data_IF_772597906924
#
_entry.id   IF_772597906924
#
_cell.length_a   1.000
_cell.length_b   1.000
_cell.length_c   1.000
_cell.angle_alpha   90.00
_cell.angle_beta   90.00
_cell.angle_gamma   90.00
#
_symmetry.space_group_name_H-M   'P 1'
#
loop_
_entity.id
_entity.type
_entity.pdbx_description
1 polymer ?
#
# COMPACT_ATOMS: atom_id res chain seq x y z
N UNK A 1 -13.38 -0.01 -0.15
CA UNK A 1 -13.23 0.42 -1.86
C UNK A 1 -12.25 1.61 -1.62
N UNK A 2 -11.23 1.53 -3.10
CA UNK A 2 -10.37 2.79 -2.69
C UNK A 2 -10.74 3.62 -4.29
N UNK A 3 -11.08 4.66 -3.64
CA UNK A 3 -11.00 5.92 -4.93
C UNK A 3 -9.95 6.17 -5.20
N UNK A 4 -9.28 6.26 -6.63
CA UNK A 4 -8.82 6.34 -7.10
C UNK A 4 -8.79 7.52 -8.21
N UNK A 5 -7.50 8.57 -8.35
CA UNK A 5 -7.47 8.90 -9.29
C UNK A 5 -5.89 8.75 -9.88
N UNK A 6 -5.44 8.80 -11.23
CA UNK A 6 -4.10 8.96 -11.83
C UNK A 6 -4.32 9.52 -12.86
N UNK A 7 -3.25 11.00 -12.94
CA UNK A 7 -2.54 11.47 -14.10
C UNK A 7 -1.07 11.35 -14.48
N UNK A 8 -1.30 10.67 -15.60
CA UNK A 8 0.08 10.52 -16.64
C UNK A 8 1.10 11.49 -17.08
N UNK A 9 0.04 12.55 -17.11
CA UNK A 9 1.02 13.51 -17.63
C UNK A 9 1.57 15.38 -17.03
N UNK A 10 1.02 15.16 -15.77
CA UNK A 10 1.34 16.11 -14.69
C UNK A 10 0.83 16.24 -13.67
N UNK A 11 1.25 16.83 -12.40
CA UNK A 11 0.97 17.26 -11.04
C UNK A 11 -0.03 18.12 -10.69
N UNK A 12 -0.81 18.03 -10.56
CA UNK A 12 -2.05 19.21 -10.51
C UNK A 12 -1.78 20.12 -8.70
N UNK A 13 -2.05 21.21 -9.06
CA UNK A 13 -1.99 22.33 -7.34
C UNK A 13 -2.60 21.90 -6.50
N UNK A 14 -1.53 21.88 -5.15
CA UNK A 14 -1.93 21.27 -4.05
C UNK A 14 -3.65 21.14 -3.49
N UNK A 15 -4.38 22.71 -3.74
CA UNK A 15 -5.75 22.54 -3.53
C UNK A 15 -6.58 21.14 -4.29
N UNK A 16 -6.00 21.30 -5.57
CA UNK A 16 -6.56 20.19 -6.08
C UNK A 16 -6.49 18.64 -5.95
N UNK A 17 -5.19 18.53 -5.09
CA UNK A 17 -4.91 16.81 -5.06
C UNK A 17 -5.76 16.97 -4.03
N UNK A 18 -5.73 17.73 -3.10
CA UNK A 18 -6.72 17.72 -1.71
C UNK A 18 -8.49 17.60 -2.00
N UNK A 19 -8.77 18.47 -2.94
CA UNK A 19 -9.83 18.22 -3.71
C UNK A 19 -10.37 16.58 -3.92
N UNK A 20 -9.64 15.98 -4.86
CA UNK A 20 -9.57 14.86 -5.06
C UNK A 20 -9.48 13.70 -4.28
N UNK A 21 -8.48 13.49 -2.97
CA UNK A 21 -8.78 12.91 -2.00
C UNK A 21 -10.05 12.85 -1.29
N UNK A 22 -10.31 14.28 -1.26
CA UNK A 22 -11.72 14.50 0.03
C UNK A 22 -13.12 14.07 -0.82
N UNK A 23 -12.70 14.51 -1.89
CA UNK A 23 -14.03 14.01 -2.69
C UNK A 23 -14.09 12.00 -2.36
N UNK A 24 -12.76 11.20 -2.54
CA UNK A 24 -12.72 9.78 -1.97
C UNK A 24 -13.58 9.87 -0.84
N UNK A 25 -13.15 10.63 -0.07
CA UNK A 25 -13.86 10.22 1.72
C UNK A 25 -14.93 10.64 1.81
N UNK A 26 -15.63 11.51 0.72
CA UNK A 26 -17.61 12.20 0.75
C UNK A 26 -18.25 11.21 -0.14
N UNK A 27 -17.27 10.26 -1.16
CA UNK A 27 -18.10 9.49 -1.48
C UNK A 27 -17.85 7.80 -0.74
N UNK A 28 -17.28 7.85 0.37
CA UNK A 28 -17.49 6.59 1.13
C UNK A 28 -16.79 5.33 1.11
N UNK A 29 -15.68 5.84 -0.19
CA UNK A 29 -14.57 4.98 -0.15
C UNK A 29 -13.69 4.93 1.22
N UNK A 30 -13.33 3.67 1.56
CA UNK A 30 -12.30 3.60 2.51
C UNK A 30 -10.81 4.16 2.46
N UNK A 31 -10.62 4.73 0.91
CA UNK A 31 -8.90 5.34 0.75
C UNK A 31 -9.11 5.83 -0.10
N UNK A 32 -8.43 6.83 -0.24
CA UNK A 32 -8.51 8.06 -1.11
C UNK A 32 -6.64 7.51 -2.15
N UNK A 33 -6.82 7.71 -3.42
CA UNK A 33 -4.95 7.20 -3.92
C UNK A 33 -5.52 8.40 -4.86
N UNK A 34 -3.84 8.95 -5.02
CA UNK A 34 -3.53 9.96 -5.94
C UNK A 34 -2.41 9.49 -6.35
N UNK A 35 -1.88 9.66 -8.04
CA UNK A 35 -0.65 9.41 -8.61
C UNK A 35 -0.98 10.33 -9.78
N UNK A 36 0.26 10.42 -9.90
CA UNK A 36 0.59 11.71 -10.02
C UNK A 36 2.52 11.51 -11.41
N UNK A 37 2.34 12.62 -12.58
CA UNK A 37 3.33 12.43 -13.34
C UNK A 37 4.51 13.62 -13.12
N UNK A 38 5.43 13.79 -12.08
CA UNK A 38 6.00 15.29 -11.86
C UNK A 38 6.73 15.58 -13.27
N UNK A 39 6.87 17.37 -13.66
CA UNK A 39 7.42 17.54 -14.40
C UNK A 39 8.80 18.11 -13.66
N UNK A 40 8.80 18.35 -12.40
CA UNK A 40 10.13 19.00 -11.71
C UNK A 40 10.08 18.20 -10.18
N UNK A 41 10.94 18.79 -9.43
CA UNK A 41 11.06 18.43 -8.16
C UNK A 41 10.05 19.17 -7.04
N UNK A 42 10.08 20.33 -7.85
CA UNK A 42 8.44 21.43 -6.87
C UNK A 42 7.05 20.34 -6.56
N UNK A 43 6.77 19.90 -7.79
CA UNK A 43 5.93 18.87 -8.10
C UNK A 43 5.88 17.80 -7.23
N UNK A 44 6.68 16.87 -6.88
CA UNK A 44 6.58 16.16 -5.71
C UNK A 44 6.88 16.94 -4.23
N UNK A 45 6.99 17.76 -3.87
CA UNK A 45 6.86 18.70 -2.84
C UNK A 45 5.93 19.35 -2.81
N UNK A 46 4.90 19.43 -4.13
CA UNK A 46 3.43 20.08 -3.74
C UNK A 46 2.37 18.62 -3.34
N UNK A 47 2.85 17.59 -3.97
CA UNK A 47 2.88 16.14 -3.79
C UNK A 47 2.40 15.80 -2.27
N UNK A 48 3.43 15.99 -1.75
CA UNK A 48 4.11 15.53 -0.47
C UNK A 48 3.30 16.79 0.59
N UNK A 49 3.33 17.77 0.16
CA UNK A 49 2.29 19.16 0.85
C UNK A 49 0.83 18.39 1.04
N UNK A 50 -0.03 18.10 -0.01
CA UNK A 50 -0.86 17.80 -0.23
C UNK A 50 -1.72 16.60 0.84
N UNK A 51 -0.43 15.76 0.60
CA UNK A 51 -0.71 14.14 0.81
C UNK A 51 -0.50 14.71 3.06
N UNK A 52 0.41 15.43 3.60
CA UNK A 52 0.50 16.26 4.83
C UNK A 52 -1.04 16.77 5.16
N UNK A 53 -1.08 17.66 4.24
CA UNK A 53 -2.86 18.56 4.41
C UNK A 53 -3.72 17.25 5.00
N UNK A 54 -3.77 16.10 3.46
CA UNK A 54 -5.22 15.38 4.09
C UNK A 54 -4.73 14.82 5.33
N UNK A 55 -3.85 14.53 5.86
CA UNK A 55 -3.47 13.76 6.99
C UNK A 55 -3.62 14.75 8.58
N UNK A 56 -3.41 15.88 8.28
CA UNK A 56 -3.78 16.48 9.43
C UNK A 56 -5.66 17.04 9.09
N UNK A 57 -5.70 17.34 8.20
CA UNK A 57 -7.23 17.52 8.26
C UNK A 57 -8.21 16.36 8.88
N UNK A 58 -8.04 15.18 8.37
CA UNK A 58 -8.17 13.35 8.54
C UNK A 58 -7.42 12.63 9.00
N UNK A 59 -6.90 12.81 10.05
CA UNK A 59 -6.13 11.69 10.53
C UNK A 59 -6.47 10.39 10.30
N UNK A 60 -7.70 10.11 10.04
CA UNK A 60 -8.26 8.48 10.17
C UNK A 60 -8.47 8.06 8.85
N UNK A 61 -8.89 8.70 7.60
CA UNK A 61 -8.84 8.71 6.02
C UNK A 61 -7.04 8.31 5.94
N UNK A 62 -7.59 6.70 5.78
CA UNK A 62 -6.24 6.42 4.74
C UNK A 62 -5.98 7.14 3.52
N UNK A 63 -4.90 7.80 3.23
CA UNK A 63 -4.70 8.17 1.86
C UNK A 63 -3.09 7.57 1.22
N UNK A 64 -2.95 7.33 0.06
CA UNK A 64 -2.32 6.83 -0.81
C UNK A 64 -1.43 7.45 -1.94
N UNK A 65 -0.41 8.69 -1.56
CA UNK A 65 -0.28 9.48 -2.61
C UNK A 65 1.40 8.89 -3.26
N UNK A 66 1.51 9.03 -4.29
CA UNK A 66 3.18 8.82 -5.32
C UNK A 66 2.84 9.81 -6.39
N UNK A 67 3.91 10.13 -6.50
CA UNK A 67 4.88 10.54 -8.19
C UNK A 67 5.27 9.65 -8.81
N UNK A 68 5.33 9.06 -10.03
CA UNK A 68 5.55 8.41 -11.13
C UNK A 68 6.84 8.89 -11.25
N UNK A 69 7.35 8.01 -12.39
CA UNK A 69 8.89 8.39 -12.91
C UNK A 69 10.00 8.21 -11.65
N UNK A 70 11.42 8.72 -12.41
CA UNK A 70 12.39 8.44 -11.87
C UNK A 70 12.27 9.90 -10.53
N UNK A 71 11.87 10.90 -11.03
CA UNK A 71 11.86 12.78 -10.07
C UNK A 71 10.66 11.85 -8.82
N UNK A 72 9.79 11.19 -9.00
CA UNK A 72 8.91 10.56 -7.93
C UNK A 72 9.35 9.89 -7.24
N UNK A 73 10.21 8.94 -7.38
CA UNK A 73 10.74 7.68 -6.46
C UNK A 73 11.38 8.87 -4.56
N UNK A 74 11.41 9.78 -4.74
CA UNK A 74 11.10 9.98 -2.88
C UNK A 74 9.97 10.21 -2.35
N UNK A 75 8.94 10.39 -3.40
CA UNK A 75 7.87 10.06 -2.90
C UNK A 75 7.41 8.58 -2.81
N UNK A 76 7.79 7.45 -2.98
CA UNK A 76 7.64 6.30 -2.84
C UNK A 76 8.36 5.55 -1.46
N UNK A 77 9.47 6.54 -1.25
CA UNK A 77 9.94 6.24 0.06
C UNK A 77 9.87 7.06 1.15
N UNK A 78 9.27 8.58 0.57
CA UNK A 78 9.26 9.30 2.47
C UNK A 78 7.81 9.32 2.35
N UNK A 79 6.72 9.44 1.38
CA UNK A 79 5.68 9.41 1.35
C UNK A 79 5.17 9.29 2.82
N UNK A 80 5.25 8.39 3.55
CA UNK A 80 4.52 8.00 4.94
C UNK A 80 5.09 8.56 6.19
N UNK A 81 6.28 9.17 5.86
CA UNK A 81 6.35 10.72 6.67
C UNK A 81 5.52 11.85 6.27
N UNK A 82 5.23 12.23 5.57
CA UNK A 82 3.81 13.02 5.16
C UNK A 82 2.38 12.08 5.43
N UNK A 83 2.41 11.22 5.51
CA UNK A 83 0.93 10.52 5.91
C UNK A 83 0.23 9.66 4.81
N UNK A 84 1.13 9.54 3.75
CA UNK A 84 1.07 8.28 2.70
C UNK A 84 0.60 6.80 3.64
N UNK A 85 -0.41 6.30 3.68
CA UNK A 85 -0.72 4.65 4.43
C UNK A 85 0.38 4.25 3.82
N UNK A 86 0.59 4.10 2.43
CA UNK A 86 0.98 2.56 1.85
C UNK A 86 2.25 3.08 0.28
N UNK A 87 3.17 2.32 0.22
CA UNK A 87 3.98 2.41 -1.18
C UNK A 87 3.64 1.27 -1.83
N UNK A 88 4.30 1.12 -3.00
CA UNK A 88 4.32 -0.13 -3.80
C UNK A 88 6.09 -0.12 -4.24
N UNK A 89 6.23 -1.23 -4.07
CA UNK A 89 7.80 -1.79 -4.78
C UNK A 89 7.38 -2.89 -6.14
N UNK A 90 8.47 -3.23 -6.83
CA UNK A 90 8.77 -3.93 -7.00
C UNK A 90 9.35 -5.54 -7.11
N UNK A 91 9.27 -6.68 -7.36
CA UNK A 91 10.32 -7.78 -7.12
C UNK A 91 11.15 -7.99 -7.80
N UNK A 92 11.05 -7.87 -9.01
CA UNK A 92 10.99 -8.21 -10.12
C UNK A 92 11.50 -7.31 -11.39
N UNK A 93 10.29 -6.77 -12.22
CA UNK A 93 10.17 -6.11 -12.95
C UNK A 93 9.24 -5.00 -12.78
N UNK A 94 9.49 -3.76 -12.90
CA UNK A 94 8.38 -2.62 -12.65
C UNK A 94 7.50 -2.64 -13.28
N UNK A 95 6.35 -2.81 -12.47
CA UNK A 95 5.31 -2.59 -13.20
C UNK A 95 4.43 -0.81 -13.56
N UNK A 96 4.94 -0.02 -12.92
CA UNK A 96 4.73 1.52 -13.36
C UNK A 96 6.16 1.91 -13.45
N UNK A 97 6.13 3.26 -13.78
CA UNK A 97 7.62 4.00 -13.67
C UNK A 97 7.68 4.68 -12.82
N UNK A 98 9.06 4.62 -12.27
CA UNK A 98 9.62 5.18 -11.08
C UNK A 98 9.42 4.14 -9.89
N UNK A 99 8.54 3.48 -10.06
CA UNK A 99 8.81 2.34 -9.37
C UNK A 99 10.22 1.26 -8.94
N UNK A 100 10.24 1.70 -6.69
CA UNK A 100 11.32 1.05 -6.37
C UNK A 100 11.86 -0.36 -6.32
N UNK A 101 12.76 -1.04 -6.34
CA UNK A 101 13.01 -2.76 -6.03
C UNK A 101 12.37 -2.96 -4.43
N UNK A 102 12.23 -4.00 -4.34
CA UNK A 102 11.80 -4.01 -2.54
C UNK A 102 12.87 -4.12 -1.90
N UNK A 103 14.48 -4.54 -2.11
CA UNK A 103 15.76 -4.18 -1.29
C UNK A 103 15.79 -2.92 -1.10
N UNK A 104 16.05 -1.86 -2.41
CA UNK A 104 16.46 -0.52 -1.78
C UNK A 104 15.16 0.00 -0.81
N UNK A 105 13.42 -0.39 -1.33
CA UNK A 105 12.52 0.27 -0.27
C UNK A 105 12.79 -0.53 1.68
N UNK A 106 12.89 -1.81 1.58
CA UNK A 106 13.05 -2.31 2.53
C UNK A 106 14.57 -1.34 3.67
N UNK A 107 15.21 -1.50 2.62
CA UNK A 107 16.59 -0.70 3.51
C UNK A 107 16.59 0.47 3.36
N UNK A 108 15.27 1.45 3.43
CA UNK A 108 15.07 2.83 3.48
C UNK A 108 13.96 3.03 4.90
N UNK A 109 12.82 1.82 4.54
CA UNK A 109 11.68 1.79 5.34
C UNK A 109 12.41 1.14 6.77
N UNK A 110 13.05 0.44 6.87
CA UNK A 110 13.77 -0.04 8.12
C UNK A 110 14.81 1.03 8.96
N UNK A 111 14.81 2.08 8.30
CA UNK A 111 15.74 3.19 8.68
C UNK A 111 15.21 4.21 9.00
N UNK A 112 14.38 4.54 8.56
CA UNK A 112 13.18 5.67 8.77
C UNK A 112 11.84 5.56 9.57
N UNK A 113 11.46 4.11 9.52
CA UNK A 113 9.81 3.96 10.12
C UNK A 113 10.19 3.14 11.23
N UNK A 114 11.84 2.42 11.33
CA UNK A 114 12.36 1.73 12.56
C UNK A 114 11.44 0.31 12.97
N UNK A 115 10.85 -0.04 11.69
CA UNK A 115 10.57 -1.58 11.92
C UNK A 115 9.19 -1.46 12.06
N UNK A 116 8.56 -0.59 12.08
CA UNK A 116 7.06 -0.21 12.36
C UNK A 116 5.93 0.14 11.14
N UNK A 117 6.23 -1.41 10.08
CA UNK A 117 5.70 -1.25 8.83
C UNK A 117 5.50 -2.92 8.40
N UNK A 118 4.28 -3.16 7.81
CA UNK A 118 3.87 -4.12 7.56
C UNK A 118 4.55 -4.57 5.78
N UNK A 119 4.91 -5.36 4.86
CA UNK A 119 5.12 -5.67 3.85
C UNK A 119 4.17 -6.59 3.48
N UNK A 120 3.52 -6.46 2.35
CA UNK A 120 2.47 -7.29 1.88
C UNK A 120 2.80 -7.57 0.41
N UNK A 121 2.62 -8.99 0.29
CA UNK A 121 2.89 -9.48 -1.47
C UNK A 121 1.88 -9.64 -2.08
N UNK A 122 1.43 -8.83 -3.59
CA UNK A 122 0.20 -8.85 -3.93
C UNK A 122 0.71 -9.60 -5.23
N UNK A 123 -0.01 -10.33 -5.87
CA UNK A 123 0.46 -10.92 -7.12
C UNK A 123 -0.44 -11.84 -7.38
N UNK A 124 -0.59 -12.59 -9.18
CA UNK A 124 -1.29 -13.70 -9.51
C UNK A 124 -0.91 -14.51 -8.97
N UNK A 125 -1.53 -15.83 -9.38
CA UNK A 125 -0.78 -17.19 -8.40
C UNK A 125 0.00 -17.78 -9.70
N UNK A 126 0.93 -17.93 -9.02
CA UNK A 126 2.27 -18.10 -9.79
C UNK A 126 3.45 -16.99 -10.04
N UNK A 127 3.11 -16.29 -9.70
CA UNK A 127 4.35 -14.37 -9.51
C UNK A 127 5.07 -14.95 -9.01
N UNK A 128 5.62 -16.13 -8.24
CA UNK A 128 6.30 -16.21 -7.60
C UNK A 128 6.45 -15.38 -5.94
N UNK A 129 5.41 -14.88 -5.37
CA UNK A 129 5.04 -14.71 -4.04
C UNK A 129 5.75 -15.40 -3.01
N UNK A 130 5.60 -16.70 -2.76
CA UNK A 130 6.12 -17.39 -1.85
C UNK A 130 7.72 -17.35 -1.87
N UNK A 131 8.37 -17.47 -3.11
CA UNK A 131 9.86 -16.97 -3.13
C UNK A 131 10.09 -15.87 -2.56
N UNK A 132 9.77 -15.01 -3.18
CA UNK A 132 9.98 -13.59 -2.56
C UNK A 132 9.58 -13.27 -1.29
N UNK A 133 8.80 -14.09 -0.63
CA UNK A 133 8.59 -13.95 1.19
C UNK A 133 10.10 -14.55 1.74
N UNK A 134 10.09 -16.15 1.24
CA UNK A 134 11.14 -16.85 2.16
C UNK A 134 12.51 -15.71 2.04
N UNK A 135 12.87 -15.00 0.82
CA UNK A 135 13.60 -14.22 0.31
C UNK A 135 13.56 -13.32 1.24
N UNK A 136 12.72 -12.13 1.43
CA UNK A 136 12.39 -11.12 2.53
C UNK A 136 12.22 -11.44 4.05
N UNK A 137 12.16 -12.87 4.46
CA UNK A 137 12.23 -13.41 5.51
C UNK A 137 13.93 -13.87 6.21
N UNK A 138 14.46 -14.25 5.19
CA UNK A 138 15.83 -14.26 5.57
C UNK A 138 16.59 -12.71 5.47
N UNK A 139 16.34 -12.00 4.60
CA UNK A 139 16.92 -10.77 4.57
C UNK A 139 16.34 -9.70 5.66
N UNK A 140 15.16 -9.74 6.18
CA UNK A 140 14.41 -8.98 7.70
C UNK A 140 14.48 -9.56 8.62
N UNK A 141 14.34 -10.79 8.89
CA UNK A 141 13.96 -11.37 10.00
C UNK A 141 12.76 -11.52 10.45
N UNK A 142 11.51 -11.01 9.52
CA UNK A 142 10.89 -10.73 9.76
C UNK A 142 9.93 -11.88 9.71
N UNK A 143 8.84 -12.38 10.38
CA UNK A 143 8.03 -13.69 10.46
C UNK A 143 6.73 -13.46 8.99
N UNK A 144 6.64 -14.24 8.04
CA UNK A 144 6.13 -14.54 7.29
C UNK A 144 4.49 -15.00 7.50
N UNK A 145 3.55 -14.51 7.38
CA UNK A 145 2.30 -15.11 7.37
C UNK A 145 1.82 -14.99 5.98
N UNK A 146 1.19 -16.03 5.40
CA UNK A 146 0.62 -16.97 4.48
C UNK A 146 -0.98 -16.53 4.83
N UNK A 147 -1.76 -15.60 4.22
CA UNK A 147 -2.93 -15.82 4.31
C UNK A 147 -3.84 -16.65 4.74
N UNK A 148 -3.93 -17.37 3.33
CA UNK A 148 -4.70 -18.22 2.93
C UNK A 148 -4.29 -20.01 4.39
N UNK A 149 -3.38 -19.89 4.69
CA UNK A 149 -3.27 -20.98 6.02
C UNK A 149 -3.38 -20.12 7.10
N UNK A 150 -3.26 -19.16 7.28
CA UNK A 150 -4.00 -18.62 8.44
C UNK A 150 -5.30 -18.36 8.50
N UNK A 151 -6.28 -18.47 7.72
CA UNK A 151 -7.64 -18.73 7.74
C UNK A 151 -8.37 -20.23 7.83
N UNK A 152 -7.07 -20.94 6.99
CA UNK A 152 -7.75 -22.25 7.25
C UNK A 152 -7.66 -23.47 8.98
N UNK A 153 -6.49 -22.21 9.09
CA UNK A 153 -6.08 -22.62 10.88
C UNK A 153 -7.04 -22.17 11.40
N UNK A 154 -7.63 -20.52 11.41
CA UNK A 154 -8.45 -20.47 12.47
C UNK A 154 -9.68 -20.67 12.39
N UNK A 155 -10.07 -21.42 11.22
CA UNK A 155 -11.51 -21.77 10.54
C UNK A 155 -11.66 -23.11 11.13
N UNK A 156 -10.83 -23.56 11.11
CA UNK A 156 -10.47 -25.51 10.98
C UNK A 156 -10.95 -26.09 9.79
N UNK A 157 -10.96 -25.76 8.63
CA UNK A 157 -11.46 -26.22 7.82
C UNK A 157 -10.86 -25.79 6.06
N UNK A 158 -10.65 -26.03 5.20
CA UNK A 158 -10.51 -25.76 4.00
C UNK A 158 -10.83 -24.10 3.38
N UNK A 159 -10.01 -23.62 2.97
CA UNK A 159 -10.53 -22.83 2.09
C UNK A 159 -12.00 -22.72 1.21
N UNK A 160 -11.26 -24.09 -0.08
CA UNK A 160 -12.64 -24.51 -0.35
C UNK A 160 -14.08 -25.03 0.56
N UNK A 161 -13.91 -25.50 1.31
CA UNK A 161 -15.04 -25.37 2.19
C UNK A 161 -15.85 -24.62 3.02
N UNK A 162 -15.06 -23.85 3.09
CA UNK A 162 -15.38 -22.15 3.01
C UNK A 162 -16.18 -21.31 2.11
N UNK A 163 -15.66 -21.73 0.88
CA UNK A 163 -16.39 -21.42 -0.21
C UNK A 163 -17.58 -22.10 -0.58
N UNK A 164 -17.95 -23.12 -0.35
CA UNK A 164 -18.53 -24.45 -0.22
C UNK A 164 -19.90 -24.37 0.26
N UNK A 165 -19.83 -23.83 1.74
CA UNK A 165 -20.50 -23.61 2.85
C UNK A 165 -20.90 -22.43 2.94
N UNK A 166 -19.88 -21.54 3.28
CA UNK A 166 -20.25 -19.73 3.48
C UNK A 166 -20.64 -18.92 2.27
N UNK A 167 -19.61 -19.44 1.23
CA UNK A 167 -19.70 -18.41 -0.15
C UNK A 167 -18.51 -17.30 0.02
N UNK A 168 -18.71 -16.72 -0.95
CA UNK A 168 -17.43 -15.92 -1.04
C UNK A 168 -17.33 -14.57 -0.16
N UNK A 169 -18.99 -14.02 0.60
CA UNK A 169 -18.84 -12.66 1.63
C UNK A 169 -18.32 -13.30 2.68
N UNK A 170 -18.60 -14.43 3.15
CA UNK A 170 -17.75 -14.74 4.68
C UNK A 170 -16.33 -15.13 4.54
N UNK A 171 -15.79 -15.31 3.10
CA UNK A 171 -14.48 -15.70 3.02
C UNK A 171 -13.80 -14.34 2.75
N UNK A 172 -14.69 -13.38 2.55
CA UNK A 172 -13.61 -12.00 2.70
C UNK A 172 -13.94 -11.19 3.94
N UNK A 173 -14.80 -11.55 4.82
CA UNK A 173 -14.77 -11.25 6.25
C UNK A 173 -13.55 -12.08 7.27
N UNK A 174 -13.33 -12.71 6.54
CA UNK A 174 -12.06 -14.05 7.27
C UNK A 174 -10.84 -13.23 7.09
N UNK A 175 -10.66 -12.55 5.45
CA UNK A 175 -9.54 -11.66 5.21
C UNK A 175 -9.80 -10.87 6.22
N UNK A 176 -10.84 -9.93 6.29
CA UNK A 176 -10.89 -8.36 6.88
C UNK A 176 -10.32 -8.63 8.77
N UNK A 177 -10.84 -9.73 9.21
CA UNK A 177 -10.82 -10.42 10.37
C UNK A 177 -9.02 -10.40 10.62
N UNK A 178 -8.47 -11.12 9.65
CA UNK A 178 -7.12 -11.73 9.92
C UNK A 178 -6.14 -10.12 9.74
N UNK A 179 -6.76 -9.11 9.00
CA UNK A 179 -5.75 -7.49 8.63
C UNK A 179 -5.84 -7.60 9.81
N UNK A 180 -6.68 -7.29 10.41
CA UNK A 180 -7.09 -6.60 11.80
C UNK A 180 -6.39 -7.37 12.88
N UNK A 181 -6.16 -8.22 12.82
CA UNK A 181 -5.79 -9.32 13.77
C UNK A 181 -4.22 -8.74 13.86
N UNK A 182 -3.57 -9.08 12.68
CA UNK A 182 -2.35 -8.69 12.19
C UNK A 182 -2.02 -6.78 11.91
N UNK A 183 -2.86 -6.56 11.94
CA UNK A 183 -2.65 -4.56 12.74
C UNK A 183 -2.44 -4.34 13.62
N UNK A 184 -2.44 -5.48 14.69
CA UNK A 184 -2.50 -5.07 16.22
C UNK A 184 -1.56 -5.67 16.85
N UNK A 185 -0.74 -6.84 15.73
CA UNK A 185 0.25 -7.79 16.30
C UNK A 185 2.11 -6.38 15.63
N UNK A 186 2.71 -6.41 16.95
CA UNK A 186 3.52 -5.65 17.14
C UNK A 186 4.98 -6.36 16.31
#
# INVERSE_FOLDING_TARGET
MIGSYHDFHKTDKKERIVEILDAARTYDMTVGKYACMPETKEDVDTLLEATARMKEAYPEFPVITMAMGELGKPSRLYGGLYGSSLSFGCAREASAPGQVYYEEMISVFDKIYKGNHHISLIGFMGAGKSTVSRELKRLSGREEVDTDQWIEKHEKRSISDIFATEGEAYFRQCETDMLDELGTME
#
